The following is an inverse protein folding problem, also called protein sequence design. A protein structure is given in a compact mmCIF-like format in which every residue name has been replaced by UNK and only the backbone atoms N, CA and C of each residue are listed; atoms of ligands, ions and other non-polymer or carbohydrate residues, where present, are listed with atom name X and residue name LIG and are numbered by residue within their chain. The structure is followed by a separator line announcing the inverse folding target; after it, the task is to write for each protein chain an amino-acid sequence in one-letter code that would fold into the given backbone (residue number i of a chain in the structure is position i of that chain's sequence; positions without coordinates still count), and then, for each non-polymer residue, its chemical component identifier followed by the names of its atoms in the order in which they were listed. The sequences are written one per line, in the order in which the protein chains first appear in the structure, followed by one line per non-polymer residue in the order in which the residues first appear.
data_IF_168709430615
#
_entry.id   IF_168709430615
#
_cell.length_a   1.000
_cell.length_b   1.000
_cell.length_c   1.000
_cell.angle_alpha   90.00
_cell.angle_beta   90.00
_cell.angle_gamma   90.00
#
_symmetry.space_group_name_H-M   'P 1'
#
loop_
_entity.id
_entity.type
_entity.pdbx_description
1 polymer ?
#
# COMPACT_ATOMS: atom_id res chain seq x y z
N UNK A 1 6.19 14.68 -21.66
CA UNK A 1 6.37 13.73 -22.15
C UNK A 1 6.34 14.14 -23.48
N UNK A 2 5.03 14.18 -24.67
CA UNK A 2 4.99 14.92 -26.06
C UNK A 2 6.58 14.84 -26.41
N UNK A 3 7.25 16.10 -26.44
CA UNK A 3 8.30 16.76 -26.44
C UNK A 3 9.30 15.67 -26.58
N UNK A 4 9.44 14.24 -25.53
CA UNK A 4 10.58 13.17 -25.79
C UNK A 4 10.32 12.37 -26.99
N UNK A 5 9.22 12.49 -27.36
CA UNK A 5 8.74 11.33 -28.87
C UNK A 5 9.98 10.88 -29.83
N UNK A 6 10.54 9.93 -29.59
CA UNK A 6 11.14 9.95 -30.61
C UNK A 6 13.09 9.30 -29.98
N UNK A 7 13.13 10.06 -28.61
CA UNK A 7 14.50 9.64 -27.66
C UNK A 7 14.75 7.88 -27.48
N UNK A 8 15.94 8.25 -28.11
CA UNK A 8 16.52 7.11 -27.82
C UNK A 8 17.68 6.67 -26.84
N UNK A 9 17.52 5.46 -25.77
CA UNK A 9 18.14 5.51 -25.31
C UNK A 9 20.42 5.24 -26.00
N UNK A 10 21.02 5.77 -24.57
CA UNK A 10 22.60 5.95 -25.41
C UNK A 10 23.41 4.12 -25.23
N UNK A 11 24.45 4.61 -25.52
CA UNK A 11 25.36 3.20 -25.21
C UNK A 11 25.52 3.06 -23.79
N UNK A 12 25.12 1.51 -23.04
CA UNK A 12 25.01 1.07 -21.75
C UNK A 12 24.28 1.53 -20.98
N UNK A 13 22.74 1.42 -21.87
CA UNK A 13 21.38 1.41 -21.32
C UNK A 13 21.44 2.94 -20.64
N UNK A 14 22.14 4.18 -21.03
CA UNK A 14 22.29 5.54 -20.48
C UNK A 14 20.78 6.46 -20.78
N UNK A 15 19.71 6.62 -20.14
CA UNK A 15 19.03 7.89 -20.50
C UNK A 15 18.86 8.87 -19.40
N UNK A 16 18.31 10.44 -19.86
CA UNK A 16 18.32 11.36 -18.91
C UNK A 16 17.32 10.62 -18.11
N UNK A 17 16.47 10.03 -18.56
CA UNK A 17 15.14 10.17 -17.12
C UNK A 17 16.35 9.25 -16.11
N UNK A 18 16.80 7.94 -16.90
CA UNK A 18 17.35 7.20 -15.40
C UNK A 18 18.38 7.53 -14.61
N UNK A 19 19.10 8.31 -15.21
CA UNK A 19 20.06 9.29 -14.69
C UNK A 19 19.24 10.10 -13.77
N UNK A 20 18.57 11.15 -14.05
CA UNK A 20 17.31 11.36 -13.15
C UNK A 20 16.89 10.92 -11.62
N UNK A 21 16.51 9.63 -12.11
CA UNK A 21 15.76 8.95 -11.11
C UNK A 21 16.91 8.63 -9.94
N UNK A 22 18.42 7.68 -10.40
CA UNK A 22 19.30 7.76 -9.80
C UNK A 22 19.78 8.59 -9.11
N UNK A 23 20.12 10.15 -9.88
CA UNK A 23 20.43 11.22 -8.70
C UNK A 23 19.32 11.61 -7.75
N UNK A 24 17.44 11.51 -7.77
CA UNK A 24 16.65 12.09 -6.91
C UNK A 24 16.39 10.50 -5.95
N UNK A 25 16.63 9.62 -5.98
CA UNK A 25 16.99 8.52 -5.06
C UNK A 25 17.80 8.11 -4.19
N UNK A 26 19.08 9.31 -4.71
CA UNK A 26 20.69 9.23 -4.55
C UNK A 26 21.36 7.12 -4.57
N UNK A 27 20.83 6.94 -6.03
CA UNK A 27 21.15 5.34 -6.26
C UNK A 27 21.99 5.14 -7.76
N UNK A 28 22.60 4.85 -7.82
CA UNK A 28 23.51 4.85 -9.21
C UNK A 28 22.94 3.62 -9.93
N UNK A 29 22.61 2.84 -9.13
CA UNK A 29 21.69 1.50 -9.55
C UNK A 29 20.69 1.85 -10.85
N UNK A 30 20.13 2.74 -10.84
CA UNK A 30 19.20 3.41 -12.02
C UNK A 30 19.46 4.26 -13.07
N UNK A 31 20.44 4.57 -12.90
CA UNK A 31 20.79 5.42 -14.15
C UNK A 31 21.12 4.59 -15.79
N UNK A 32 21.23 3.22 -15.78
CA UNK A 32 21.46 1.98 -16.81
C UNK A 32 20.31 0.66 -16.63
N UNK A 33 19.78 1.43 -15.96
CA UNK A 33 18.33 0.36 -15.31
C UNK A 33 17.05 0.57 -16.56
N UNK A 34 16.38 -0.73 -16.67
CA UNK A 34 14.98 -0.40 -17.89
C UNK A 34 14.14 1.01 -17.41
N UNK A 35 13.75 1.96 -18.43
CA UNK A 35 13.16 2.82 -18.17
C UNK A 35 12.23 3.31 -17.73
N UNK A 36 11.11 2.40 -17.95
CA UNK A 36 9.86 2.47 -18.82
C UNK A 36 9.41 3.33 -17.63
N UNK A 37 9.61 2.68 -16.12
CA UNK A 37 8.63 3.40 -14.78
C UNK A 37 9.48 4.80 -14.43
N UNK A 38 10.44 5.10 -14.71
CA UNK A 38 11.30 6.06 -14.12
C UNK A 38 11.30 7.44 -15.36
N UNK A 39 11.15 6.80 -16.74
CA UNK A 39 10.42 8.07 -17.51
C UNK A 39 8.91 8.35 -16.99
N UNK A 40 8.21 7.85 -16.31
CA UNK A 40 6.84 8.03 -15.84
C UNK A 40 7.23 9.15 -14.64
N UNK A 41 7.89 9.02 -14.20
CA UNK A 41 8.19 9.39 -12.45
C UNK A 41 9.08 10.72 -12.81
N UNK A 42 9.95 11.21 -13.70
CA UNK A 42 10.49 11.93 -14.62
C UNK A 42 8.81 12.96 -14.89
N UNK A 43 8.35 12.54 -15.84
CA UNK A 43 7.22 13.11 -16.42
C UNK A 43 6.02 14.01 -15.69
N UNK A 44 5.72 12.95 -14.40
CA UNK A 44 5.20 13.48 -13.62
C UNK A 44 5.41 14.43 -12.69
N UNK A 45 6.68 14.48 -12.15
CA UNK A 45 7.85 15.62 -11.29
C UNK A 45 7.72 16.95 -12.38
N UNK A 46 7.82 16.69 -14.11
CA UNK A 46 8.26 17.65 -14.97
C UNK A 46 6.77 18.58 -14.99
N UNK A 47 5.82 17.89 -14.87
CA UNK A 47 3.80 17.99 -14.53
C UNK A 47 3.56 18.44 -13.40
N UNK A 48 4.04 18.57 -12.35
CA UNK A 48 4.18 19.02 -10.82
C UNK A 48 2.35 18.26 -10.50
N UNK A 49 2.88 16.76 -10.79
CA UNK A 49 1.75 15.59 -10.54
C UNK A 49 1.91 14.85 -9.75
N UNK A 50 3.23 14.62 -9.34
CA UNK A 50 3.64 13.31 -8.73
C UNK A 50 3.09 12.86 -7.61
N UNK A 51 2.41 13.37 -7.00
CA UNK A 51 1.28 12.93 -5.29
C UNK A 51 0.26 11.96 -6.23
N UNK A 52 0.12 12.39 -7.51
CA UNK A 52 -1.03 11.64 -8.12
C UNK A 52 -0.74 10.33 -9.06
N UNK A 53 0.64 10.47 -9.83
CA UNK A 53 1.34 9.62 -10.42
C UNK A 53 1.63 8.33 -9.40
N UNK A 54 2.92 8.74 -8.28
CA UNK A 54 3.76 8.29 -7.56
C UNK A 54 5.37 8.22 -8.54
N UNK A 55 6.78 7.88 -7.52
CA UNK A 55 7.54 7.49 -8.56
C UNK A 55 8.46 6.46 -8.43
N UNK A 56 8.36 5.73 -9.38
CA UNK A 56 8.87 4.15 -9.41
C UNK A 56 9.52 3.94 -10.25
N UNK A 57 10.25 2.52 -9.92
CA UNK A 57 11.22 2.55 -11.16
C UNK A 57 11.20 0.65 -11.42
N UNK A 58 9.95 -0.08 -10.44
CA UNK A 58 9.67 -1.14 -10.28
C UNK A 58 8.18 -1.44 -10.91
N UNK A 59 8.14 -2.13 -11.71
CA UNK A 59 6.34 -1.94 -12.08
C UNK A 59 5.54 -2.59 -11.53
N UNK A 60 5.74 -3.95 -10.51
CA UNK A 60 4.60 -4.38 -9.69
C UNK A 60 4.71 -3.13 -8.78
N UNK A 61 5.81 -3.06 -8.17
CA UNK A 61 5.29 -1.87 -6.93
C UNK A 61 4.52 -0.25 -7.15
N UNK A 62 4.06 0.10 -8.29
CA UNK A 62 3.58 1.03 -9.17
C UNK A 62 2.08 0.86 -9.02
N UNK A 63 1.97 -0.42 -9.44
CA UNK A 63 0.77 -1.18 -9.61
C UNK A 63 0.19 -1.76 -8.43
N UNK A 64 1.04 -1.99 -7.49
CA UNK A 64 0.38 -2.85 -6.16
C UNK A 64 0.18 -0.95 -5.35
N UNK A 65 1.20 0.19 -5.85
CA UNK A 65 0.27 1.48 -5.28
C UNK A 65 -1.05 2.11 -5.69
N UNK A 66 -0.97 2.25 -6.90
CA UNK A 66 -2.41 2.23 -7.55
C UNK A 66 -3.60 1.26 -6.87
N UNK A 67 -3.33 0.43 -6.79
CA UNK A 67 -4.29 -0.86 -5.85
C UNK A 67 -4.76 -0.21 -4.26
N UNK A 68 -3.17 -0.31 -4.03
CA UNK A 68 -3.49 0.34 -2.48
C UNK A 68 -4.37 1.89 -2.68
N UNK A 69 -3.86 3.03 -3.77
CA UNK A 69 -4.81 4.07 -3.43
C UNK A 69 -6.37 4.18 -4.38
N UNK A 70 -6.59 3.27 -4.30
CA UNK A 70 -8.24 2.63 -4.43
C UNK A 70 -8.35 3.05 -6.22
N UNK A 71 -7.44 3.19 -6.80
CA UNK A 71 -7.59 3.73 -8.00
C UNK A 71 -6.95 3.15 -9.39
N UNK A 72 -7.17 1.36 -8.99
CA UNK A 72 -6.59 0.48 -10.30
C UNK A 72 -8.28 0.03 -10.80
N UNK A 73 -7.65 -0.15 -12.13
CA UNK A 73 -9.31 -0.35 -12.72
C UNK A 73 -8.66 -1.18 -13.86
N UNK A 74 -9.89 -2.17 -14.42
CA UNK A 74 -9.41 -3.29 -15.66
C UNK A 74 -10.16 -2.18 -17.07
N UNK A 75 -10.51 -1.19 -16.84
CA UNK A 75 -11.20 -0.32 -18.16
C UNK A 75 -10.01 0.87 -18.60
N UNK A 76 -9.22 0.98 -19.89
CA UNK A 76 -8.61 2.21 -20.34
C UNK A 76 -9.59 3.37 -20.24
N UNK A 77 -8.64 4.22 -19.97
CA UNK A 77 -8.88 5.55 -19.95
C UNK A 77 -8.07 6.29 -20.75
N UNK A 78 -8.49 7.59 -21.26
CA UNK A 78 -7.19 8.81 -21.55
C UNK A 78 -6.48 9.44 -20.55
N UNK A 79 -5.03 8.96 -20.39
CA UNK A 79 -4.72 9.50 -19.28
C UNK A 79 -4.41 8.23 -17.65
N UNK A 80 -4.67 7.76 -18.23
CA UNK A 80 -4.46 6.29 -17.56
C UNK A 80 -3.13 5.45 -17.84
N UNK A 81 -2.43 4.65 -16.87
CA UNK A 81 -1.26 3.93 -16.60
C UNK A 81 -1.54 2.69 -16.74
N UNK A 82 -1.23 2.18 -17.78
CA UNK A 82 -1.07 1.11 -18.34
C UNK A 82 -0.33 0.18 -18.26
N UNK A 83 -0.46 -1.33 -17.78
CA UNK A 83 0.24 -1.74 -17.01
C UNK A 83 0.19 -3.23 -17.47
N UNK A 84 1.32 -4.20 -18.02
CA UNK A 84 1.45 -4.99 -19.06
C UNK A 84 2.06 -6.45 -18.08
N UNK A 85 1.64 -7.54 -18.51
CA UNK A 85 2.32 -8.84 -18.44
C UNK A 85 2.95 -9.29 -19.69
N UNK A 86 4.18 -10.15 -20.40
CA UNK A 86 4.10 -10.02 -21.86
C UNK A 86 4.01 -12.07 -21.67
N UNK A 87 3.67 -12.16 -20.33
CA UNK A 87 3.51 -14.31 -20.61
C UNK A 87 2.28 -13.78 -20.70
N UNK A 88 1.32 -12.89 -20.22
CA UNK A 88 -0.16 -12.76 -20.43
C UNK A 88 -0.99 -13.08 -19.37
N UNK A 89 0.01 -13.36 -17.84
CA UNK A 89 -0.96 -13.24 -17.09
C UNK A 89 -1.57 -11.86 -16.80
N UNK A 90 -2.23 -12.27 -15.55
CA UNK A 90 -3.01 -10.63 -14.96
C UNK A 90 -3.36 -10.59 -13.57
N UNK A 91 -2.07 -10.89 -12.86
CA UNK A 91 -1.33 -10.54 -11.57
C UNK A 91 -0.45 -9.63 -11.60
N UNK A 92 -0.53 -8.55 -11.00
CA UNK A 92 0.33 -7.27 -10.81
C UNK A 92 1.54 -8.07 -10.21
N UNK A 93 2.13 -8.82 -9.93
CA UNK A 93 3.41 -9.74 -9.47
C UNK A 93 4.04 -9.83 -10.79
N UNK A 94 3.62 -10.15 -11.64
CA UNK A 94 4.05 -10.40 -13.25
C UNK A 94 3.96 -9.49 -13.92
N UNK A 95 3.62 -8.48 -13.70
CA UNK A 95 4.21 -7.07 -14.65
C UNK A 95 5.40 -6.81 -14.92
N UNK A 96 5.40 -6.95 -16.64
CA UNK A 96 6.90 -6.21 -16.95
C UNK A 96 7.13 -4.86 -17.14
N UNK A 97 6.28 -4.18 -17.96
CA UNK A 97 5.94 -2.83 -18.53
C UNK A 97 4.80 -1.90 -17.88
N UNK A 98 4.74 -0.81 -18.30
CA UNK A 98 3.98 0.44 -18.41
C UNK A 98 4.08 1.36 -19.54
N UNK A 99 2.71 2.00 -19.35
CA UNK A 99 3.02 2.81 -20.76
C UNK A 99 2.10 3.64 -19.78
N UNK A 100 1.30 5.38 -20.94
CA UNK A 100 0.62 6.12 -20.47
C UNK A 100 -0.53 5.59 -21.84
N UNK A 101 -1.75 5.55 -21.63
CA UNK A 101 -3.08 5.69 -22.16
C UNK A 101 -3.06 6.98 -22.96
N UNK A 102 -2.64 7.29 -24.31
CA UNK A 102 -3.02 8.37 -24.86
C UNK A 102 -4.49 8.78 -25.65
N UNK A 103 -4.83 7.83 -25.99
CA UNK A 103 -6.67 7.59 -26.77
C UNK A 103 -6.70 6.25 -26.30
N UNK A 104 -8.24 5.53 -26.98
CA UNK A 104 -9.54 4.56 -26.72
C UNK A 104 -9.78 4.12 -27.93
N UNK A 105 -9.82 2.79 -28.66
CA UNK A 105 -10.44 2.66 -29.62
C UNK A 105 -11.12 1.99 -29.97
N UNK A 106 -11.95 1.49 -29.61
CA UNK A 106 -12.32 -0.11 -29.51
C UNK A 106 -12.37 -0.93 -28.68
N UNK A 107 -11.40 -2.02 -29.43
CA UNK A 107 -10.65 -2.90 -28.17
C UNK A 107 -8.98 -2.21 -27.79
N UNK A 108 -8.43 -1.58 -28.79
CA UNK A 108 -7.06 -1.01 -29.07
C UNK A 108 -7.04 0.54 -28.14
N UNK A 109 -5.88 0.29 -27.54
CA UNK A 109 -5.31 1.63 -26.83
C UNK A 109 -4.07 2.00 -27.89
N UNK A 110 -3.54 3.20 -27.18
CA UNK A 110 -2.84 4.30 -28.30
C UNK A 110 -2.18 5.11 -27.27
N UNK A 111 -0.92 4.30 -27.04
CA UNK A 111 -0.46 4.99 -25.66
C UNK A 111 1.35 5.49 -25.78
N UNK A 112 1.72 6.57 -25.20
CA UNK A 112 3.13 6.69 -25.10
C UNK A 112 4.01 5.57 -23.94
N UNK A 113 4.57 5.21 -24.31
CA UNK A 113 5.79 4.16 -23.80
C UNK A 113 7.23 4.48 -23.96
N UNK A 114 7.64 3.82 -23.14
CA UNK A 114 9.58 4.43 -22.71
C UNK A 114 10.02 2.93 -22.39
N UNK A 115 11.38 3.14 -22.70
CA UNK A 115 11.71 1.92 -22.91
C UNK A 115 11.33 0.66 -23.76
N UNK A 116 10.45 0.84 -24.98
CA UNK A 116 9.90 0.17 -25.64
C UNK A 116 10.47 -0.76 -26.58
N UNK A 117 10.83 -1.30 -27.62
CA UNK A 117 11.47 -2.63 -28.43
C UNK A 117 12.99 -2.10 -28.01
N UNK A 118 13.10 -2.01 -26.71
CA UNK A 118 14.39 -2.40 -25.92
C UNK A 118 14.79 -0.70 -25.76
N UNK A 119 14.88 0.38 -26.80
CA UNK A 119 16.03 0.92 -26.61
C UNK A 119 15.03 2.44 -26.78
N UNK A 120 13.08 2.55 -27.09
CA UNK A 120 13.08 3.90 -27.28
C UNK A 120 12.21 3.96 -26.42
N UNK A 121 11.56 5.54 -26.42
CA UNK A 121 10.35 6.38 -26.13
C UNK A 121 9.44 6.59 -27.61
N UNK A 122 7.91 6.08 -27.54
CA UNK A 122 7.45 6.42 -28.77
C UNK A 122 6.03 5.82 -28.46
N UNK A 123 5.87 5.94 -29.59
CA UNK A 123 3.98 5.82 -29.53
C UNK A 123 3.59 4.35 -29.80
N UNK A 124 3.04 3.59 -29.57
CA UNK A 124 2.23 2.56 -29.58
C UNK A 124 0.53 2.07 -29.83
N UNK A 125 0.27 1.04 -30.37
CA UNK A 125 -1.07 0.97 -30.41
C UNK A 125 -0.90 -0.70 -30.00
N UNK A 126 -1.75 -0.63 -29.07
CA UNK A 126 -1.79 -2.34 -28.44
C UNK A 126 -3.21 -2.64 -28.38
N UNK A 127 -3.38 -4.25 -28.30
CA UNK A 127 -4.44 -5.20 -28.15
C UNK A 127 -4.18 -4.79 -26.35
N UNK A 128 -5.48 -5.28 -25.98
CA UNK A 128 -5.44 -5.32 -24.43
C UNK A 128 -5.32 -6.81 -23.91
N UNK A 129 -4.99 -7.44 -24.86
CA UNK A 129 -4.67 -9.36 -24.01
C UNK A 129 -3.94 -9.35 -23.16
N UNK A 130 -2.63 -8.24 -23.25
CA UNK A 130 -1.18 -8.49 -22.48
C UNK A 130 -1.95 -7.44 -21.13
N UNK A 131 -2.32 -6.81 -21.08
CA UNK A 131 -2.97 -5.98 -19.95
C UNK A 131 -3.51 -6.56 -18.84
N UNK A 132 -2.53 -6.65 -17.63
CA UNK A 132 -3.10 -6.09 -16.66
C UNK A 132 -3.91 -5.42 -15.79
N UNK A 133 -3.64 -4.14 -16.09
CA UNK A 133 -4.74 -3.02 -16.02
C UNK A 133 -4.11 -1.96 -16.01
N UNK A 134 -4.68 -0.94 -14.99
CA UNK A 134 -4.44 0.50 -15.33
C UNK A 134 -4.71 1.56 -14.09
N UNK A 135 -3.79 2.40 -13.30
CA UNK A 135 -3.63 3.08 -12.69
C UNK A 135 -4.04 4.10 -12.92
N UNK A 136 -5.19 5.23 -12.08
CA UNK A 136 -5.64 6.00 -12.44
C UNK A 136 -5.41 7.28 -11.98
N UNK A 137 -4.45 8.29 -12.23
CA UNK A 137 -3.96 9.41 -11.36
C UNK A 137 -5.35 10.43 -11.19
N UNK A 138 -6.10 10.49 -12.09
CA UNK A 138 -7.20 11.48 -11.26
C UNK A 138 -8.10 10.77 -10.20
N UNK A 139 -8.16 9.49 -9.97
CA UNK A 139 -8.90 9.04 -8.99
C UNK A 139 -7.59 9.21 -7.53
N UNK A 140 -6.57 8.96 -7.66
CA UNK A 140 -5.89 9.28 -6.80
C UNK A 140 -6.13 10.88 -6.06
N UNK A 141 -5.78 11.59 -7.17
CA UNK A 141 -6.43 12.70 -6.91
C UNK A 141 -7.34 13.30 -6.28
N UNK A 142 -8.76 12.90 -6.92
CA UNK A 142 -10.00 12.75 -6.05
C UNK A 142 -9.85 12.29 -4.93
N UNK A 143 -9.07 11.60 -4.57
CA UNK A 143 -8.98 10.71 -2.98
C UNK A 143 -8.44 11.62 -2.02
N UNK A 144 -6.97 11.95 -2.47
CA UNK A 144 -6.34 13.22 -1.86
C UNK A 144 -7.17 14.72 -1.70
N UNK A 145 -7.75 15.03 -2.42
CA UNK A 145 -8.39 16.21 -2.61
C UNK A 145 -9.84 16.11 -1.20
N UNK A 146 -11.00 14.64 -1.40
CA UNK A 146 -11.69 14.15 -0.51
C UNK A 146 -10.68 13.98 0.86
N UNK A 147 -10.05 13.32 1.38
CA UNK A 147 -9.31 13.39 2.12
C UNK A 147 -8.97 14.78 3.46
N UNK A 148 -8.40 15.47 1.85
CA UNK A 148 -8.34 17.24 2.57
C UNK A 148 -9.26 17.76 2.94
N UNK A 149 -10.18 17.77 2.46
CA UNK A 149 -11.56 18.52 2.63
C UNK A 149 -12.56 17.66 4.18
N UNK A 150 -12.46 16.86 4.10
CA UNK A 150 -12.80 15.98 5.62
C UNK A 150 -11.33 16.84 6.46
N UNK A 151 -10.34 16.00 6.62
CA UNK A 151 -9.31 16.66 7.93
C UNK A 151 -9.67 18.11 7.67
N UNK A 152 -10.09 19.29 7.12
CA UNK A 152 -10.32 20.86 7.05
C UNK A 152 -12.19 21.09 8.00
N UNK A 153 -12.80 19.95 7.43
CA UNK A 153 -14.18 19.99 8.39
C UNK A 153 -13.98 19.70 9.57
N UNK A 154 -13.18 18.70 10.13
CA UNK A 154 -12.39 17.92 11.25
C UNK A 154 -12.27 18.95 12.00
N UNK A 155 -11.41 20.38 11.17
CA UNK A 155 -10.66 20.63 12.42
C UNK A 155 -11.55 21.46 13.44
N UNK A 156 -12.28 21.45 14.82
CA UNK A 156 -12.76 21.92 15.84
C UNK A 156 -12.70 23.60 15.68
N UNK A 157 -14.07 23.83 15.49
CA UNK A 157 -14.27 25.84 15.43
C UNK A 157 -13.31 25.54 16.67
N UNK A 158 -12.26 26.15 17.12
CA UNK A 158 -11.64 26.77 18.50
C UNK A 158 -12.02 28.08 18.30
N UNK A 159 -13.22 28.16 19.42
CA UNK A 159 -13.63 29.04 20.24
C UNK A 159 -12.68 30.18 20.33
N UNK A 160 -12.87 31.41 19.84
CA UNK A 160 -11.52 32.34 20.02
C UNK A 160 -11.65 32.15 21.63
N UNK A 161 -10.34 32.73 22.17
CA UNK A 161 -10.98 32.61 23.39
C UNK A 161 -11.65 34.25 24.03
N UNK A 162 -12.50 33.08 25.05
CA UNK A 162 -13.43 33.83 25.23
C UNK A 162 -12.93 35.09 26.17
N UNK A 163 -13.21 36.84 25.98
CA UNK A 163 -12.56 37.43 26.40
C UNK A 163 -13.01 37.45 27.49
N UNK A 164 -12.06 37.27 29.15
CA UNK A 164 -12.36 37.21 30.20
C UNK A 164 -13.40 38.48 30.51
N UNK A 165 -13.97 38.04 31.72
CA UNK A 165 -15.31 39.35 31.70
C UNK A 165 -14.53 40.27 32.77
N UNK A 166 -14.91 41.52 32.85
CA UNK A 166 -14.06 42.52 33.91
C UNK A 166 -13.76 42.10 34.99
N UNK A 167 -12.98 41.79 35.65
CA UNK A 167 -12.94 41.64 37.38
C UNK A 167 -13.94 41.99 38.23
N UNK A 168 -14.32 41.04 39.29
CA UNK A 168 -14.78 40.94 40.17
C UNK A 168 -15.07 42.54 41.16
N UNK A 169 -16.37 43.01 41.23
CA UNK A 169 -16.97 43.16 42.47
C UNK A 169 -16.23 44.54 42.98
N UNK A 170 -16.41 45.53 43.52
CA UNK A 170 -15.48 47.36 43.90
C UNK A 170 -15.48 46.79 45.50
N UNK A 171 -15.81 46.13 45.70
CA UNK A 171 -15.53 45.83 47.34
C UNK A 171 -13.78 45.20 47.90
N UNK A 172 -12.83 45.18 46.87
CA UNK A 172 -11.71 44.89 46.75
C UNK A 172 -11.04 46.60 47.28
N UNK A 173 -11.82 47.36 47.38
CA UNK A 173 -10.91 48.51 47.68
C UNK A 173 -10.80 49.39 48.83
N UNK A 174 -11.63 48.73 49.48
CA UNK A 174 -11.02 49.07 51.41
C UNK A 174 -10.14 48.60 52.23
N UNK A 175 -8.88 48.76 51.65
CA UNK A 175 -7.89 48.49 52.35
C UNK A 175 -7.63 48.47 53.65
N UNK A 176 -8.02 47.30 54.06
CA UNK A 176 -7.71 46.58 55.80
C UNK A 176 -6.36 46.13 56.00
N UNK A 177 -5.23 46.23 56.23
CA UNK A 177 -4.03 45.86 56.16
C UNK A 177 -3.64 43.94 57.18
N UNK A 178 -3.80 43.06 56.30
CA UNK A 178 -3.61 42.06 56.85
C UNK A 178 -3.25 41.84 58.49
N UNK A 179 -2.49 42.56 58.47
CA UNK A 179 -1.60 42.63 60.12
C UNK A 179 -2.85 42.78 61.27
N UNK A 180 -3.95 43.59 60.68
CA UNK A 180 -4.76 43.69 61.97
C UNK A 180 -6.04 42.70 62.05
N UNK A 181 -6.50 42.04 60.72
CA UNK A 181 -6.96 40.63 60.68
C UNK A 181 -6.61 39.91 61.86
N UNK A 182 -4.90 39.18 61.68
CA UNK A 182 -4.12 38.59 62.19
C UNK A 182 -3.94 38.82 63.72
N UNK A 183 -4.06 40.30 64.27
CA UNK A 183 -4.19 40.59 65.83
C UNK A 183 -5.82 40.06 66.19
N UNK A 184 -6.80 40.58 65.43
CA UNK A 184 -8.09 39.92 66.21
C UNK A 184 -7.99 38.43 66.46
N UNK A 185 -7.90 37.69 65.51
CA UNK A 185 -8.27 36.46 65.14
C UNK A 185 -6.92 35.68 66.46
N UNK A 186 -5.92 36.12 66.52
CA UNK A 186 -4.72 35.32 67.77
C UNK A 186 -5.38 35.81 69.11
N UNK A 187 -6.08 37.04 69.34
CA UNK A 187 -6.88 37.44 70.34
C UNK A 187 -7.75 36.34 70.70
N UNK A 188 -8.39 36.12 69.76
CA UNK A 188 -10.07 35.52 69.86
C UNK A 188 -9.70 33.87 70.02
N UNK A 189 -8.44 33.68 69.61
CA UNK A 189 -8.22 32.07 69.71
C UNK A 189 -7.45 31.71 71.66
N UNK A 190 -6.00 32.78 71.79
CA UNK A 190 -6.25 32.60 73.27
C UNK A 190 -7.12 32.60 73.82
N UNK A 191 -8.12 33.09 74.13
CA UNK A 191 -9.78 33.67 74.92
C UNK A 191 -10.33 32.27 74.16
N UNK A 192 -11.00 31.41 73.61
CA UNK A 192 -11.32 30.44 73.21
C UNK A 192 -10.44 28.86 73.97
N UNK A 193 -8.84 28.87 73.75
CA UNK A 193 -8.16 27.78 74.29
C UNK A 193 -8.37 27.71 75.80
N UNK A 194 -8.91 28.45 76.78
CA UNK A 194 -9.16 27.82 77.86
C UNK A 194 -10.19 27.30 78.63
N UNK A 195 -11.33 26.70 77.84
CA UNK A 195 -12.73 26.15 77.57
C UNK A 195 -12.62 24.91 76.84
N UNK A 196 -13.61 23.94 76.98
CA UNK A 196 -13.84 23.06 76.51
C UNK A 196 -12.56 21.61 76.19
N UNK A 197 -12.11 21.08 76.74
CA UNK A 197 -11.63 19.94 77.16
C UNK A 197 -12.32 18.83 76.85
N UNK A 198 -12.88 18.33 76.00
CA UNK A 198 -14.11 16.54 76.33
C UNK A 198 -14.13 15.93 74.68
N UNK A 199 -13.18 15.07 74.43
CA UNK A 199 -14.01 13.23 73.96
C UNK A 199 -14.80 13.63 72.93
N UNK A 200 -15.00 12.44 71.48
CA UNK A 200 -13.98 12.03 71.48
C UNK A 200 -14.14 10.65 70.16
N UNK A 201 -13.43 10.19 69.78
CA UNK A 201 -13.57 8.58 69.20
C UNK A 201 -14.49 8.03 67.91
N UNK A 202 -13.98 7.29 67.65
CA UNK A 202 -14.03 7.05 65.42
C UNK A 202 -14.94 6.09 65.15
N UNK A 203 -15.28 5.94 64.04
CA UNK A 203 -15.43 5.04 63.08
C UNK A 203 -15.81 3.53 63.14
N UNK A 204 -16.72 1.99 62.92
CA UNK A 204 -16.10 1.70 62.14
C UNK A 204 -17.31 0.78 61.57
N UNK A 205 -18.15 0.21 60.65
CA UNK A 205 -19.07 -0.76 59.98
C UNK A 205 -18.47 -1.85 58.78
N UNK A 206 -18.62 -2.72 58.40
CA UNK A 206 -18.40 -3.24 56.54
C UNK A 206 -19.54 -3.89 56.58
N UNK A 207 -19.91 -3.89 54.97
CA UNK A 207 -21.00 -4.32 54.84
C UNK A 207 -21.27 -5.80 54.15
N UNK A 208 -22.56 -6.52 53.82
CA UNK A 208 -22.84 -7.54 54.27
C UNK A 208 -23.30 -7.99 52.34
N UNK A 209 -22.97 -8.80 51.84
CA UNK A 209 -24.18 -9.76 50.84
C UNK A 209 -25.22 -9.78 50.61
N UNK A 210 -26.14 -9.98 49.59
CA UNK A 210 -27.55 -10.52 49.60
C UNK A 210 -26.98 -11.93 48.51
N UNK A 211 -28.31 -12.83 48.74
CA UNK A 211 -28.38 -14.48 48.58
C UNK A 211 -29.30 -14.70 47.15
N UNK A 212 -28.45 -15.16 45.85
CA UNK A 212 -28.92 -16.73 45.70
C UNK A 212 -30.52 -17.30 45.45
N UNK A 213 -30.90 -17.81 44.41
CA UNK A 213 -31.91 -19.00 43.87
C UNK A 213 -30.45 -19.70 42.49
N UNK A 214 -30.72 -20.92 42.30
CA UNK A 214 -31.82 -21.83 42.63
C UNK A 214 -31.92 -22.36 41.38
N UNK A 215 -32.03 -23.44 40.74
CA UNK A 215 -31.54 -24.84 40.80
C UNK A 215 -31.27 -25.40 39.70
N UNK A 216 -30.34 -26.66 39.33
CA UNK A 216 -30.57 -28.44 39.47
C UNK A 216 -28.82 -28.47 39.15
N UNK A 217 -28.80 -29.76 39.47
CA UNK A 217 -27.19 -30.90 39.49
C UNK A 217 -26.75 -31.48 39.03
N UNK A 218 -25.54 -31.43 38.38
CA UNK A 218 -25.32 -32.13 37.26
C UNK A 218 -24.93 -33.85 37.30
N UNK A 219 -24.35 -34.39 35.72
CA UNK A 219 -24.27 -35.56 35.78
C UNK A 219 -22.33 -35.24 35.25
N UNK A 220 -21.28 -37.00 35.35
CA UNK A 220 -20.46 -36.54 34.93
C UNK A 220 -19.73 -37.90 35.23
N UNK A 221 -18.61 -38.78 34.94
CA UNK A 221 -17.69 -38.42 34.02
C UNK A 221 -17.38 -39.14 33.15
N UNK A 222 -16.43 -39.18 32.25
CA UNK A 222 -15.43 -39.98 32.09
C UNK A 222 -14.83 -39.39 30.57
N UNK A 223 -13.33 -39.06 30.32
CA UNK A 223 -11.57 -39.43 30.76
C UNK A 223 -11.56 -40.61 29.42
N UNK A 224 -11.08 -40.36 28.68
CA UNK A 224 -9.54 -40.15 27.70
C UNK A 224 -8.60 -41.53 27.34
N UNK A 225 -7.52 -41.57 26.64
CA UNK A 225 -7.24 -40.67 25.85
C UNK A 225 -7.07 -41.96 24.66
N UNK A 226 -5.94 -42.12 23.69
CA UNK A 226 -4.50 -41.16 23.65
C UNK A 226 -4.13 -40.87 22.15
N UNK A 227 -3.79 -41.25 21.06
CA UNK A 227 -3.00 -41.11 19.77
C UNK A 227 -2.06 -42.13 18.60
N UNK A 228 -2.42 -42.04 17.50
CA UNK A 228 -1.30 -42.56 16.39
C UNK A 228 -2.02 -44.22 15.77
N UNK A 229 -0.99 -44.23 14.44
CA UNK A 229 -1.47 -44.81 13.33
C UNK A 229 -3.00 -45.19 12.48
N UNK A 230 -2.59 -44.29 11.87
CA UNK A 230 -2.78 -45.27 10.23
C UNK A 230 -2.65 -44.48 9.25
N UNK A 231 -1.56 -44.76 8.34
CA UNK A 231 -1.02 -44.64 7.06
C UNK A 231 -1.17 -45.46 5.62
N UNK A 232 -1.45 -44.76 5.02
CA UNK A 232 -1.68 -45.72 3.07
C UNK A 232 -3.28 -46.31 3.52
N UNK A 233 -3.96 -45.72 2.20
CA UNK A 233 -5.07 -46.53 1.41
C UNK A 233 -6.05 -45.63 0.90
N UNK A 234 -4.84 -45.13 -0.43
CA UNK A 234 -6.36 -44.25 -1.57
C UNK A 234 -5.53 -44.29 -2.63
N UNK A 235 -4.66 -45.18 -3.05
CA UNK A 235 -4.00 -45.10 -4.75
C UNK A 235 -4.25 -46.98 -4.79
N UNK A 236 -4.67 -46.78 -5.96
CA UNK A 236 -5.25 -48.02 -7.15
C UNK A 236 -6.50 -48.19 -7.05
N UNK A 237 -7.74 -47.74 -7.57
CA UNK A 237 -8.32 -48.29 -8.55
C UNK A 237 -9.08 -47.32 -8.86
N UNK A 238 -9.34 -47.19 -10.63
CA UNK A 238 -9.32 -48.36 -11.54
C UNK A 238 -8.53 -48.19 -12.76
N UNK A 239 -7.66 -48.52 -13.50
CA UNK A 239 -7.22 -48.84 -14.47
C UNK A 239 -7.19 -50.47 -15.44
N UNK A 240 -8.22 -50.20 -16.32
CA UNK A 240 -8.80 -51.08 -17.40
C UNK A 240 -9.92 -51.32 -18.06
N UNK A 241 -9.82 -50.73 -19.51
CA UNK A 241 -10.63 -51.19 -21.02
C UNK A 241 -9.68 -50.66 -21.96
N UNK A 242 -9.34 -51.55 -22.39
CA UNK A 242 -9.40 -51.33 -24.19
C UNK A 242 -10.24 -52.35 -24.83
N UNK A 243 -10.33 -52.65 -25.71
CA UNK A 243 -9.98 -53.42 -26.97
C UNK A 243 -9.13 -53.37 -28.47
N UNK A 244 -8.23 -54.16 -29.05
CA UNK A 244 -7.48 -54.00 -30.24
C UNK A 244 -8.22 -54.24 -31.30
N UNK A 245 -7.70 -53.54 -32.25
CA UNK A 245 -7.95 -54.28 -33.52
C UNK A 245 -6.68 -53.62 -34.75
N UNK A 246 -6.72 -54.43 -35.50
CA UNK A 246 -5.34 -54.35 -36.82
C UNK A 246 -6.42 -53.79 -37.96
N UNK A 247 -5.22 -53.79 -39.37
CA UNK A 247 -3.89 -53.79 -39.78
C UNK A 247 -3.87 -53.05 -41.15
N UNK A 248 -3.01 -52.43 -41.40
CA UNK A 248 -1.91 -52.63 -42.66
C UNK A 248 -0.44 -51.76 -42.92
N UNK A 249 0.02 -51.66 -43.50
CA UNK A 249 1.46 -51.14 -44.27
C UNK A 249 0.56 -50.00 -45.35
N UNK A 250 1.16 -49.28 -46.30
CA UNK A 250 2.32 -49.41 -46.83
C UNK A 250 2.93 -47.66 -47.46
N UNK A 251 3.93 -48.01 -47.77
CA UNK A 251 4.31 -46.95 -48.48
C UNK A 251 5.48 -45.69 -48.50
N UNK A 252 6.36 -45.74 -48.93
CA UNK A 252 7.53 -44.40 -48.94
C UNK A 252 7.72 -44.45 -50.47
N UNK A 253 7.79 -43.07 -51.43
CA UNK A 253 9.19 -42.45 -50.88
C UNK A 253 9.06 -41.39 -50.62
N UNK A 254 9.80 -40.14 -51.02
CA UNK A 254 10.93 -40.00 -51.52
C UNK A 254 12.37 -38.99 -51.21
N UNK A 255 12.76 -38.41 -51.97
CA UNK A 255 13.93 -37.63 -52.07
C UNK A 255 13.86 -36.00 -52.33
N UNK A 256 14.21 -34.71 -51.90
CA UNK A 256 15.29 -33.66 -52.05
C UNK A 256 16.40 -33.61 -50.66
N UNK A 257 17.18 -33.10 -51.12
CA UNK A 257 18.64 -32.65 -50.49
C UNK A 257 19.57 -31.14 -51.56
N UNK A 258 20.47 -30.38 -50.86
CA UNK A 258 20.99 -29.98 -49.92
C UNK A 258 21.07 -28.75 -49.64
N UNK A 259 21.80 -27.47 -49.16
CA UNK A 259 22.76 -27.71 -48.24
C UNK A 259 22.85 -26.51 -47.18
N UNK A 260 23.18 -26.45 -45.97
CA UNK A 260 24.19 -25.61 -45.44
C UNK A 260 24.10 -24.39 -45.09
N UNK A 261 23.98 -23.89 -43.87
CA UNK A 261 24.53 -22.53 -43.27
C UNK A 261 25.05 -22.18 -42.33
N UNK A 262 25.89 -21.93 -42.05
CA UNK A 262 27.06 -21.60 -40.97
C UNK A 262 26.00 -21.47 -39.43
N UNK A 263 26.97 -22.41 -38.27
CA UNK A 263 26.98 -22.17 -37.15
C UNK A 263 27.74 -20.97 -36.50
N UNK A 264 26.80 -20.52 -35.11
CA UNK A 264 27.61 -19.52 -34.09
C UNK A 264 26.66 -19.82 -33.06
N UNK A 265 27.59 -20.06 -31.65
CA UNK A 265 27.24 -20.46 -30.25
C UNK A 265 26.60 -19.67 -29.96
N UNK A 266 25.70 -19.50 -29.69
CA UNK A 266 25.14 -18.36 -28.85
C UNK A 266 25.50 -18.25 -26.74
N UNK A 267 26.36 -17.67 -26.73
CA UNK A 267 26.29 -17.76 -25.19
C UNK A 267 25.58 -17.35 -24.57
N UNK A 268 25.29 -17.95 -23.51
CA UNK A 268 23.81 -17.41 -22.45
C UNK A 268 24.50 -16.44 -21.76
N UNK A 269 24.43 -15.37 -21.20
CA UNK A 269 24.74 -14.19 -20.29
C UNK A 269 23.94 -14.49 -19.13
N UNK A 270 24.32 -15.00 -17.91
CA UNK A 270 23.41 -15.23 -16.85
C UNK A 270 23.59 -13.93 -16.39
N UNK A 271 21.84 -13.27 -15.69
CA UNK A 271 21.48 -12.14 -14.82
C UNK A 271 22.40 -12.57 -13.57
N UNK A 272 22.66 -11.27 -12.96
CA UNK A 272 23.06 -11.52 -11.72
C UNK A 272 21.55 -11.20 -10.28
N UNK A 273 21.43 -12.02 -10.11
CA UNK A 273 20.57 -11.75 -8.46
C UNK A 273 20.53 -10.60 -8.43
N UNK A 274 19.70 -9.55 -8.63
CA UNK A 274 19.56 -8.39 -8.08
C UNK A 274 18.42 -8.52 -6.41
N UNK A 275 19.06 -7.64 -5.71
CA UNK A 275 18.20 -7.83 -4.57
C UNK A 275 16.69 -6.95 -4.30
N UNK A 276 15.68 -7.25 -3.52
CA UNK A 276 14.45 -6.58 -3.98
C UNK A 276 14.24 -5.60 -2.91
N UNK A 277 14.19 -4.01 -3.10
CA UNK A 277 13.83 -2.74 -2.24
C UNK A 277 12.58 -3.14 -2.03
N UNK A 278 12.17 -2.63 -1.46
CA UNK A 278 10.64 -3.00 -0.56
C UNK A 278 10.24 -4.48 -0.41
N UNK A 279 11.07 -4.93 0.77
CA UNK A 279 10.67 -5.82 1.72
C UNK A 279 10.38 -4.88 2.88
N UNK A 280 9.63 -4.95 3.60
CA UNK A 280 9.53 -4.41 5.19
C UNK A 280 10.03 -5.39 6.26
N UNK A 281 10.54 -4.57 7.13
CA UNK A 281 11.45 -4.72 8.38
C UNK A 281 10.14 -4.74 9.22
#
# INVERSE_FOLDING_TARGET
MRQELGYKEKSGQFTKFGQWYADRVQDTQYRDAPWCDMFLAWAADKAGITTYVGEFAWTPSHAAWFIQQGAWTREPEPGALVFYDWGGGKNYKGIDHVGVVERVEGKKIHTIEANVDRVWLKRKTRETDKVVGYGIPRMVKGNVEKLAEIRSAERPFVSAPRAEGPPASPLDFLGTPPALLAFMVLMTVVLSLRVSRRRGTHRRFPWRRPTRAGAKPPVKPQAKPPAKQQAKQQAKQQAKRQPQSKLHQEGQPARTRVPAGSGHVATRHSTPARRKPYEPT
#
